data_IF_801366458623
#
_entry.id   IF_801366458623
#
_cell.length_a   1.000
_cell.length_b   1.000
_cell.length_c   1.000
_cell.angle_alpha   90.00
_cell.angle_beta   90.00
_cell.angle_gamma   90.00
#
_symmetry.space_group_name_H-M   'P 1'
#
loop_
_entity.id
_entity.type
_entity.pdbx_description
1 polymer ?
#
# COMPACT_ATOMS: atom_id res chain seq x y z
N UNK A 1 7.33 7.90 -16.54
CA UNK A 1 8.36 8.59 -15.45
C UNK A 1 7.47 8.18 -13.99
N UNK A 2 8.29 7.31 -13.16
CA UNK A 2 8.18 7.22 -11.80
C UNK A 2 8.82 7.99 -10.78
N UNK A 3 7.81 8.45 -10.21
CA UNK A 3 8.15 9.99 -9.11
C UNK A 3 9.20 9.10 -8.04
N UNK A 4 10.43 9.15 -7.66
CA UNK A 4 10.69 8.48 -6.43
C UNK A 4 11.35 9.56 -5.20
N UNK A 5 11.45 9.60 -3.74
CA UNK A 5 11.95 10.43 -2.87
C UNK A 5 13.19 9.11 -2.02
N UNK A 6 14.20 9.94 -1.48
CA UNK A 6 15.40 9.45 -1.03
C UNK A 6 14.58 9.87 0.72
N UNK A 7 14.82 8.56 1.44
CA UNK A 7 14.28 8.13 2.90
C UNK A 7 15.41 7.34 3.42
N UNK A 8 15.68 7.77 4.49
CA UNK A 8 17.11 7.27 5.47
C UNK A 8 15.53 6.03 6.50
N UNK A 9 16.27 5.24 6.14
CA UNK A 9 15.83 3.80 7.36
C UNK A 9 16.36 3.23 8.09
N UNK A 10 16.07 2.98 9.32
CA UNK A 10 17.21 1.74 10.28
C UNK A 10 16.52 0.39 10.05
N UNK A 11 17.51 -0.24 10.45
CA UNK A 11 17.48 -1.69 10.37
C UNK A 11 16.27 -2.07 11.74
N UNK A 12 15.11 -2.90 10.70
CA UNK A 12 13.85 -3.08 11.92
C UNK A 12 14.30 -4.46 12.81
N UNK A 13 15.50 -5.02 12.35
CA UNK A 13 15.65 -6.06 13.18
C UNK A 13 17.09 -5.78 14.09
N UNK A 14 17.71 -5.11 13.92
CA UNK A 14 18.57 -4.10 14.83
C UNK A 14 18.71 -2.63 14.75
N UNK A 15 18.81 -2.10 16.02
CA UNK A 15 17.94 -0.85 15.70
C UNK A 15 19.42 0.26 16.04
N UNK A 16 20.35 -0.93 16.32
CA UNK A 16 21.57 -0.20 16.60
C UNK A 16 22.62 0.24 15.13
N UNK A 17 22.16 -0.65 13.87
CA UNK A 17 22.97 -0.30 12.92
C UNK A 17 22.29 1.40 11.84
N UNK A 18 23.69 1.86 11.87
CA UNK A 18 23.09 3.60 11.40
C UNK A 18 22.25 3.29 10.28
N UNK A 19 21.14 4.09 10.12
CA UNK A 19 20.29 4.27 9.12
C UNK A 19 20.58 4.39 7.33
N UNK A 20 19.88 3.49 6.42
CA UNK A 20 20.48 3.70 5.19
C UNK A 20 19.78 4.53 4.43
N UNK A 21 20.03 4.62 3.49
CA UNK A 21 19.58 5.50 2.31
C UNK A 21 18.49 4.65 1.51
N UNK A 22 17.02 5.11 1.23
CA UNK A 22 16.50 4.54 0.40
C UNK A 22 15.66 4.43 -0.80
N UNK A 23 15.45 4.66 -2.16
CA UNK A 23 14.09 5.09 -2.86
C UNK A 23 12.93 4.75 -2.40
N UNK A 24 11.53 6.01 -2.33
CA UNK A 24 10.34 5.37 -1.81
C UNK A 24 9.51 6.33 -2.81
N UNK A 25 8.70 5.29 -3.30
CA UNK A 25 7.69 5.33 -4.22
C UNK A 25 7.18 7.12 -4.14
N UNK A 26 6.91 7.82 -4.85
CA UNK A 26 5.61 9.32 -4.65
C UNK A 26 4.54 9.56 -5.60
N UNK A 27 3.50 8.73 -5.31
CA UNK A 27 1.95 9.04 -6.25
C UNK A 27 1.91 10.63 -6.14
N UNK A 28 1.56 10.77 -7.50
CA UNK A 28 1.01 12.04 -7.42
C UNK A 28 -0.38 12.04 -7.63
N UNK A 29 -1.41 11.12 -7.65
CA UNK A 29 -2.50 10.71 -7.41
C UNK A 29 -3.20 9.41 -6.97
N UNK A 30 -4.27 9.35 -7.03
CA UNK A 30 -5.18 8.06 -6.99
C UNK A 30 -6.27 7.96 -8.11
N UNK A 31 -5.99 6.49 -8.47
CA UNK A 31 -6.48 6.11 -9.49
C UNK A 31 -7.42 5.59 -9.31
N UNK A 32 -8.53 5.96 -9.14
CA UNK A 32 -10.21 5.35 -8.25
C UNK A 32 -10.69 4.54 -9.55
N UNK A 33 -11.37 3.56 -9.05
CA UNK A 33 -11.94 2.83 -10.19
C UNK A 33 -13.11 3.35 -11.38
N UNK A 34 -13.43 4.36 -10.67
CA UNK A 34 -14.36 5.36 -12.13
C UNK A 34 -12.89 6.03 -13.02
N UNK A 35 -12.47 6.52 -12.21
CA UNK A 35 -11.31 6.86 -13.24
C UNK A 35 -10.52 5.83 -14.08
N UNK A 36 -10.36 4.66 -13.36
CA UNK A 36 -9.80 3.55 -14.06
C UNK A 36 -10.32 3.04 -14.83
N UNK A 37 -12.03 2.85 -15.09
CA UNK A 37 -13.00 2.17 -16.22
C UNK A 37 -13.09 3.12 -16.79
N UNK A 38 -12.67 4.90 -16.83
CA UNK A 38 -12.98 5.33 -17.74
C UNK A 38 -11.36 5.26 -18.72
N UNK A 39 -10.76 4.57 -18.17
CA UNK A 39 -9.34 5.02 -18.96
C UNK A 39 -9.38 3.64 -19.65
N UNK A 40 -9.89 2.59 -19.40
CA UNK A 40 -10.40 1.22 -20.05
C UNK A 40 -11.24 1.37 -20.99
N UNK A 41 -12.08 2.04 -20.95
CA UNK A 41 -13.12 2.70 -22.14
C UNK A 41 -12.23 3.64 -23.51
N UNK A 42 -11.60 4.52 -22.99
CA UNK A 42 -10.68 4.88 -23.61
C UNK A 42 -9.67 4.34 -24.75
N UNK A 43 -9.23 2.88 -24.34
CA UNK A 43 -8.78 2.34 -25.13
C UNK A 43 -9.26 1.25 -25.94
N UNK A 44 -10.08 1.92 -27.23
CA UNK A 44 -10.92 1.14 -27.96
C UNK A 44 -11.81 0.00 -27.23
N UNK A 45 -12.27 -0.29 -26.15
CA UNK A 45 -13.03 -1.21 -25.38
C UNK A 45 -14.61 -0.64 -26.09
N UNK A 46 -15.60 -1.68 -26.24
CA UNK A 46 -16.61 -1.49 -26.95
C UNK A 46 -17.69 -1.46 -25.37
N UNK A 47 -17.37 -1.43 -24.05
CA UNK A 47 -18.05 -1.10 -22.99
C UNK A 47 -17.85 -0.09 -22.39
N UNK A 48 -18.96 0.43 -22.09
CA UNK A 48 -18.75 2.02 -21.74
C UNK A 48 -18.21 2.02 -20.14
N UNK A 49 -17.86 2.85 -18.91
CA UNK A 49 -17.62 3.28 -18.05
C UNK A 49 -18.46 2.31 -17.09
N UNK A 50 -19.38 2.11 -17.38
CA UNK A 50 -20.68 2.01 -16.01
C UNK A 50 -21.05 0.14 -16.21
N UNK A 51 -20.46 -0.25 -17.45
CA UNK A 51 -20.74 -1.88 -17.36
C UNK A 51 -19.25 -2.37 -17.03
N UNK A 52 -17.95 -1.81 -17.34
CA UNK A 52 -16.47 -1.54 -16.49
C UNK A 52 -17.16 -2.52 -15.37
N UNK A 53 -17.23 -0.60 -14.37
CA UNK A 53 -17.04 -0.62 -13.35
C UNK A 53 -18.23 -1.69 -12.45
N UNK A 54 -19.34 -2.06 -13.23
CA UNK A 54 -20.28 -2.99 -12.83
C UNK A 54 -19.49 -4.48 -12.73
N UNK A 55 -18.73 -4.76 -13.71
CA UNK A 55 -17.81 -5.96 -13.91
C UNK A 55 -17.03 -6.02 -12.67
N UNK A 56 -16.08 -5.00 -12.74
CA UNK A 56 -14.96 -4.60 -11.69
C UNK A 56 -15.51 -5.02 -10.28
N UNK A 57 -16.80 -4.05 -9.91
CA UNK A 57 -17.38 -4.68 -8.66
C UNK A 57 -17.94 -6.16 -8.35
N UNK A 58 -18.46 -6.94 -9.51
CA UNK A 58 -19.03 -8.06 -9.15
C UNK A 58 -17.48 -9.11 -9.11
N UNK A 59 -16.70 -8.71 -9.75
CA UNK A 59 -15.11 -9.37 -9.60
C UNK A 59 -15.21 -9.77 -8.31
N UNK A 60 -15.37 -8.42 -7.32
CA UNK A 60 -14.84 -8.67 -5.70
C UNK A 60 -15.48 -9.32 -5.40
N UNK A 61 -16.70 -9.61 -5.82
CA UNK A 61 -17.97 -10.44 -4.64
C UNK A 61 -17.40 -11.88 -5.19
N UNK A 62 -17.07 -12.24 -6.52
CA UNK A 62 -17.14 -13.42 -6.63
C UNK A 62 -15.20 -13.93 -6.33
N UNK A 63 -14.65 -12.78 -6.35
CA UNK A 63 -13.45 -13.66 -5.72
C UNK A 63 -13.47 -13.65 -4.15
N UNK A 64 -13.97 -13.04 -3.58
CA UNK A 64 -14.78 -13.06 -1.93
C UNK A 64 -15.01 -14.48 -1.82
N UNK A 65 -15.99 -15.20 -2.93
CA UNK A 65 -16.61 -16.19 -2.76
C UNK A 65 -15.64 -17.28 -3.11
N UNK A 66 -14.69 -17.05 -4.09
CA UNK A 66 -14.04 -18.13 -4.44
C UNK A 66 -12.37 -18.59 -3.24
N UNK A 67 -12.11 -17.22 -2.96
CA UNK A 67 -11.13 -17.53 -1.84
C UNK A 67 -11.72 -18.21 -0.38
N UNK A 68 -13.11 -18.19 -0.01
CA UNK A 68 -13.59 -18.63 1.03
C UNK A 68 -13.54 -19.90 0.73
N UNK A 69 -14.14 -20.12 -0.56
CA UNK A 69 -14.24 -21.86 -0.99
C UNK A 69 -13.15 -22.20 -1.13
N UNK A 70 -11.71 -21.49 -0.90
CA UNK A 70 -10.28 -22.37 -0.67
C UNK A 70 -9.87 -22.67 -1.94
N UNK A 71 -10.25 -21.76 -2.75
CA UNK A 71 -9.17 -21.64 -4.34
C UNK A 71 -8.44 -20.69 -4.27
N UNK A 72 -7.90 -21.02 -5.59
CA UNK A 72 -6.70 -20.30 -5.85
C UNK A 72 -7.31 -19.18 -7.11
N UNK A 73 -7.48 -18.46 -7.24
CA UNK A 73 -7.70 -17.48 -7.94
C UNK A 73 -6.31 -16.99 -9.09
N UNK A 74 -6.45 -17.83 -10.31
CA UNK A 74 -5.75 -17.36 -11.42
C UNK A 74 -6.19 -16.60 -12.65
N UNK A 75 -6.08 -15.28 -12.67
CA UNK A 75 -6.38 -13.96 -13.94
C UNK A 75 -5.76 -13.81 -14.61
N UNK A 76 -4.93 -14.76 -15.60
CA UNK A 76 -3.78 -14.63 -16.84
C UNK A 76 -2.80 -13.54 -16.06
N UNK A 77 -2.58 -12.76 -16.76
CA UNK A 77 -1.29 -11.94 -16.77
C UNK A 77 -1.81 -11.00 -15.38
N UNK A 78 -3.07 -10.69 -14.65
CA UNK A 78 -3.18 -10.13 -14.01
C UNK A 78 -2.60 -10.27 -12.71
N UNK A 79 -2.67 -11.96 -13.07
CA UNK A 79 -1.63 -12.86 -11.86
C UNK A 79 -2.85 -13.53 -10.92
N UNK A 80 -2.49 -14.11 -9.54
CA UNK A 80 -3.12 -14.77 -8.53
C UNK A 80 -3.27 -14.06 -7.45
N UNK A 81 -4.53 -14.80 -6.72
CA UNK A 81 -4.92 -14.51 -5.37
C UNK A 81 -5.11 -15.74 -4.58
N UNK A 82 -4.61 -15.25 -3.82
CA UNK A 82 -4.97 -16.75 -2.74
C UNK A 82 -4.72 -16.44 -1.18
N UNK A 83 -5.51 -16.61 -0.12
CA UNK A 83 -4.79 -16.59 1.21
C UNK A 83 -3.81 -17.20 1.70
N UNK A 84 -3.58 -16.49 2.63
CA UNK A 84 -2.74 -16.86 3.49
C UNK A 84 -3.56 -17.35 4.86
N UNK A 85 -2.68 -18.01 5.98
CA UNK A 85 -3.47 -18.49 7.59
C UNK A 85 -2.63 -17.61 8.43
N UNK A 86 -2.96 -16.32 9.43
CA UNK A 86 -1.70 -15.96 10.26
C UNK A 86 -2.45 -16.65 11.29
N UNK A 87 -1.42 -17.39 12.30
CA UNK A 87 -1.88 -18.21 13.09
C UNK A 87 -0.97 -18.07 14.11
N UNK A 88 -0.31 -17.77 15.02
CA UNK A 88 -0.18 -18.22 16.39
C UNK A 88 0.04 -20.00 16.88
N UNK A 89 1.49 -20.22 17.27
CA UNK A 89 1.86 -21.51 17.70
C UNK A 89 0.73 -22.04 18.89
N UNK A 90 0.45 -23.79 18.87
CA UNK A 90 -0.16 -24.14 19.57
C UNK A 90 0.82 -25.41 20.23
N UNK A 91 0.94 -25.53 21.68
CA UNK A 91 2.07 -26.18 21.90
C UNK A 91 2.56 -27.91 21.06
N UNK A 92 1.36 -28.35 20.68
CA UNK A 92 1.02 -29.95 19.73
C UNK A 92 0.55 -29.47 19.01
N UNK A 93 0.17 -30.60 17.74
CA UNK A 93 -0.79 -30.43 16.92
C UNK A 93 -1.96 -31.01 17.54
N UNK A 94 -1.52 -31.80 18.84
CA UNK A 94 -2.86 -32.55 19.12
C UNK A 94 -3.98 -31.09 19.79
N UNK A 95 -3.22 -30.11 20.03
CA UNK A 95 -3.93 -28.90 21.30
C UNK A 95 -4.09 -27.64 20.07
N UNK A 96 -4.00 -28.28 18.92
CA UNK A 96 -4.20 -26.61 17.98
C UNK A 96 -5.67 -27.04 17.85
N UNK A 97 -6.27 -25.88 18.02
CA UNK A 97 -7.79 -25.47 18.02
C UNK A 97 -7.44 -23.94 16.94
N UNK A 98 -8.59 -24.40 15.68
CA UNK A 98 -8.75 -23.46 15.19
C UNK A 98 -9.09 -22.34 15.51
N UNK A 99 -9.81 -22.17 16.33
CA UNK A 99 -10.88 -20.75 17.14
C UNK A 99 -10.14 -20.02 17.82
N UNK A 100 -8.71 -20.61 18.35
CA UNK A 100 -7.83 -19.82 19.49
C UNK A 100 -6.68 -19.41 18.25
N UNK A 101 -5.93 -20.35 17.64
CA UNK A 101 -4.68 -20.01 17.12
C UNK A 101 -4.78 -19.41 15.54
N UNK A 102 -6.38 -19.30 15.17
CA UNK A 102 -5.82 -18.78 13.68
C UNK A 102 -6.71 -17.38 13.85
N UNK A 103 -5.53 -16.63 13.81
CA UNK A 103 -6.17 -15.20 13.79
C UNK A 103 -6.46 -14.25 12.99
N UNK A 104 -5.89 -14.62 11.48
CA UNK A 104 -6.62 -13.89 10.74
C UNK A 104 -6.14 -14.43 9.38
N UNK A 105 -6.92 -14.12 8.45
CA UNK A 105 -6.56 -14.79 6.71
C UNK A 105 -6.20 -13.38 6.26
N UNK A 106 -5.33 -13.64 5.72
CA UNK A 106 -4.54 -12.33 4.69
C UNK A 106 -5.05 -13.08 3.08
N UNK A 107 -5.55 -11.62 1.92
CA UNK A 107 -5.72 -12.41 1.04
C UNK A 107 -4.21 -11.49 0.56
N UNK A 108 -3.67 -11.97 -0.62
CA UNK A 108 -2.43 -11.59 -1.02
C UNK A 108 -2.53 -11.98 -2.68
N UNK A 109 -1.70 -11.33 -3.19
CA UNK A 109 -1.66 -10.96 -4.97
C UNK A 109 -0.15 -11.30 -5.27
N UNK A 110 -0.02 -11.91 -6.40
CA UNK A 110 1.36 -11.98 -6.83
C UNK A 110 0.95 -11.27 -8.79
N UNK A 111 1.78 -10.56 -8.95
CA UNK A 111 1.70 -10.12 -10.53
C UNK A 111 1.83 -11.37 -11.33
N UNK A 112 1.29 -11.28 -12.12
CA UNK A 112 1.28 -11.86 -13.42
C UNK A 112 2.44 -11.57 -14.65
N UNK A 113 2.90 -12.31 -15.20
CA UNK A 113 4.49 -12.15 -16.21
C UNK A 113 4.56 -10.50 -16.88
N UNK A 114 3.26 -10.28 -17.19
CA UNK A 114 3.53 -8.67 -17.59
C UNK A 114 3.72 -7.27 -16.71
N UNK A 115 4.16 -7.79 -15.31
CA UNK A 115 4.21 -6.87 -14.31
C UNK A 115 5.63 -6.85 -14.05
N UNK A 116 6.50 -8.26 -14.31
CA UNK A 116 7.63 -8.82 -14.15
C UNK A 116 8.62 -7.72 -14.79
N UNK A 117 8.50 -7.22 -15.66
CA UNK A 117 9.95 -6.14 -16.44
C UNK A 117 9.15 -5.05 -16.05
N UNK A 118 8.69 -4.22 -15.49
CA UNK A 118 8.16 -2.82 -15.33
C UNK A 118 9.75 -2.27 -14.99
N UNK A 119 10.70 -3.01 -14.29
CA UNK A 119 12.16 -1.95 -14.03
C UNK A 119 12.59 -1.69 -15.37
N UNK A 120 12.77 -2.14 -16.37
CA UNK A 120 13.40 -2.70 -17.55
C UNK A 120 12.81 -1.08 -18.40
N UNK A 121 11.63 -1.04 -18.10
CA UNK A 121 10.75 -0.07 -18.82
C UNK A 121 10.77 1.24 -18.53
N UNK A 122 11.07 1.66 -16.85
CA UNK A 122 10.64 2.61 -16.08
C UNK A 122 11.71 3.61 -15.75
N UNK A 123 11.11 4.88 -16.47
CA UNK A 123 12.25 5.86 -16.19
C UNK A 123 11.60 6.25 -15.06
N UNK A 124 13.04 6.79 -14.28
CA UNK A 124 12.66 7.88 -12.54
C UNK A 124 13.11 9.39 -12.83
N UNK A 125 11.93 9.36 -11.63
CA UNK A 125 12.29 11.33 -11.60
C UNK A 125 12.37 11.28 -9.71
N UNK A 126 13.60 11.80 -9.75
CA UNK A 126 13.69 12.35 -8.00
C UNK A 126 12.64 13.50 -8.01
N UNK A 127 12.22 13.17 -6.50
CA UNK A 127 11.35 14.79 -6.17
C UNK A 127 11.33 14.41 -4.43
N UNK A 128 11.34 15.70 -4.06
CA UNK A 128 10.84 16.01 -2.76
C UNK A 128 10.01 14.90 -2.31
N UNK A 129 9.99 14.62 -0.68
CA UNK A 129 9.33 13.87 -0.15
C UNK A 129 8.05 15.00 0.00
N UNK A 130 6.16 14.11 -0.14
CA UNK A 130 5.43 14.85 0.64
C UNK A 130 5.71 15.81 1.84
N UNK A 131 5.74 15.38 2.64
CA UNK A 131 6.33 16.15 3.99
C UNK A 131 7.39 17.35 3.90
N UNK A 132 8.44 16.92 3.02
CA UNK A 132 8.84 18.14 2.60
C UNK A 132 8.71 19.31 1.95
N UNK A 133 7.78 18.66 0.70
CA UNK A 133 7.32 19.59 -0.20
C UNK A 133 6.13 20.17 0.90
N UNK A 134 5.27 19.57 1.48
CA UNK A 134 4.18 20.52 2.10
C UNK A 134 4.76 21.75 2.98
N UNK A 135 6.19 21.22 3.89
CA UNK A 135 6.90 22.09 4.27
C UNK A 135 7.14 23.23 4.34
N UNK A 136 7.73 23.11 2.58
CA UNK A 136 8.03 24.23 1.70
C UNK A 136 6.76 25.00 1.31
N UNK A 137 5.71 24.83 1.20
CA UNK A 137 4.43 25.43 0.21
C UNK A 137 3.77 26.21 2.37
N UNK A 138 4.05 25.29 3.39
CA UNK A 138 3.88 25.88 4.53
C UNK A 138 4.60 26.86 4.69
N UNK A 139 5.47 27.09 4.49
CA UNK A 139 6.72 28.52 4.98
C UNK A 139 6.33 29.08 3.93
N UNK A 140 6.58 29.25 2.67
CA UNK A 140 6.16 29.42 1.47
C UNK A 140 4.85 30.55 2.00
N UNK A 141 3.83 30.02 2.30
CA UNK A 141 2.56 30.86 2.46
C UNK A 141 2.44 31.75 3.81
N UNK A 142 3.78 31.28 4.46
CA UNK A 142 4.08 31.86 5.41
C UNK A 142 5.16 33.42 5.67
N UNK A 143 5.46 34.00 4.29
CA UNK A 143 6.39 34.65 3.86
C UNK A 143 7.69 34.18 4.31
N UNK A 144 8.21 32.68 4.87
CA UNK A 144 9.69 32.83 5.05
C UNK A 144 10.02 32.23 4.06
N UNK A 145 11.81 32.38 3.95
CA UNK A 145 12.61 32.33 3.26
C UNK A 145 13.20 30.80 3.37
N UNK A 146 12.93 30.38 4.28
CA UNK A 146 13.48 29.54 5.14
C UNK A 146 12.66 27.75 5.49
N UNK A 147 13.18 26.36 5.61
CA UNK A 147 12.54 25.70 6.09
C UNK A 147 13.19 24.75 6.37
N UNK A 148 13.01 24.26 7.65
CA UNK A 148 13.82 23.25 8.47
C UNK A 148 13.03 22.13 7.88
N UNK A 149 13.98 20.93 7.12
CA UNK A 149 13.71 19.47 6.95
C UNK A 149 13.78 18.44 8.13
N UNK A 150 15.25 18.92 9.21
CA UNK A 150 14.82 17.66 10.06
C UNK A 150 13.90 16.19 10.69
N UNK A 151 12.90 16.84 10.50
CA UNK A 151 11.83 15.95 10.39
C UNK A 151 11.45 15.61 9.41
N UNK A 152 11.50 15.92 8.39
CA UNK A 152 10.51 16.01 7.19
C UNK A 152 11.32 14.61 6.01
N UNK A 153 12.79 13.61 6.55
CA UNK A 153 13.34 13.23 5.75
C UNK A 153 13.11 11.80 6.42
N UNK A 154 11.54 11.31 6.84
CA UNK A 154 11.12 10.25 6.31
C UNK A 154 11.41 8.63 6.82
N UNK A 155 12.25 8.62 8.11
CA UNK A 155 12.55 7.84 9.37
C UNK A 155 12.31 7.84 10.48
N UNK A 156 10.86 7.39 10.44
CA UNK A 156 9.95 7.48 11.97
C UNK A 156 10.73 6.56 13.01
N UNK A 157 10.66 8.18 13.70
CA UNK A 157 11.35 8.16 15.47
C UNK A 157 9.91 7.03 15.55
N UNK A 158 10.82 5.84 15.77
CA UNK A 158 9.67 4.68 16.75
C UNK A 158 9.78 4.77 18.13
N UNK A 159 9.33 5.81 18.35
CA UNK A 159 8.73 6.20 19.97
C UNK A 159 7.70 5.06 20.60
N UNK A 160 8.68 3.92 21.17
CA UNK A 160 7.70 3.17 22.11
C UNK A 160 6.96 3.20 23.24
N UNK A 161 5.73 3.36 22.99
CA UNK A 161 5.15 2.71 24.63
C UNK A 161 4.06 3.62 25.48
N UNK A 162 3.23 3.83 25.45
CA UNK A 162 2.37 3.69 26.73
C UNK A 162 1.02 4.79 27.08
N UNK A 163 0.17 4.29 26.85
CA UNK A 163 -1.24 4.54 27.18
C UNK A 163 -2.17 5.19 26.65
N UNK A 164 -3.33 4.59 25.93
CA UNK A 164 -4.21 5.28 25.99
C UNK A 164 -5.24 5.88 27.17
N UNK A 165 -5.77 6.74 27.39
CA UNK A 165 -7.64 7.03 27.00
C UNK A 165 -8.21 7.90 26.27
N UNK A 166 -8.81 7.80 25.36
CA UNK A 166 -9.86 8.10 24.99
C UNK A 166 -10.31 9.68 24.50
N UNK A 167 -10.78 9.94 23.32
CA UNK A 167 -11.94 10.97 22.81
C UNK A 167 -11.40 11.47 21.76
N UNK A 168 -12.16 11.43 20.62
CA UNK A 168 -12.31 12.35 19.48
C UNK A 168 -11.65 12.42 17.74
N UNK A 169 -13.29 12.31 17.31
CA UNK A 169 -13.53 12.21 15.43
C UNK A 169 -12.79 13.35 15.18
N UNK A 170 -12.26 12.68 14.17
CA UNK A 170 -12.61 13.17 12.69
C UNK A 170 -11.61 12.52 11.39
N UNK A 171 -12.41 12.51 10.32
CA UNK A 171 -12.52 11.34 9.67
C UNK A 171 -10.80 12.23 8.87
N UNK A 172 -9.90 11.28 8.16
CA UNK A 172 -8.99 11.07 6.76
C UNK A 172 -8.67 9.77 7.03
N UNK A 173 -9.55 8.92 6.51
CA UNK A 173 -9.14 7.32 5.82
C UNK A 173 -7.78 7.40 4.98
N UNK A 174 -6.70 7.95 4.94
CA UNK A 174 -5.70 7.75 3.55
C UNK A 174 -4.96 6.64 4.00
N UNK A 175 -4.71 6.11 4.94
CA UNK A 175 -3.50 5.73 5.33
C UNK A 175 -3.27 4.36 4.78
N UNK A 176 -2.19 4.08 3.77
CA UNK A 176 -1.61 3.00 3.24
C UNK A 176 -0.98 1.88 3.99
N UNK A 177 -1.48 0.77 4.04
CA UNK A 177 -1.23 -0.29 5.24
C UNK A 177 -0.16 -1.34 5.14
N UNK A 178 0.97 -0.78 4.52
CA UNK A 178 1.95 -1.16 4.44
C UNK A 178 3.35 -0.34 4.67
N UNK A 179 3.62 -0.32 6.25
CA UNK A 179 4.87 0.44 5.83
C UNK A 179 6.14 -0.91 7.14
#
# INVERSE_FOLDING_TARGET
MINYSIVMRGNPTDKTVAKKAYASAQYSEVMDINRFAEHIASHGCVYKRSDIVAILTMSVDCMREQLLAGQKIQLGDLGSFYISINSIGAASAKEFNPAIHIRRLNVNWTCGQRFGELLEEAEFNLVATRSAARAVVKALKAGKTTVDLTGATGGGEDAGGGSNPGGGSDGDQGENPLG
#
